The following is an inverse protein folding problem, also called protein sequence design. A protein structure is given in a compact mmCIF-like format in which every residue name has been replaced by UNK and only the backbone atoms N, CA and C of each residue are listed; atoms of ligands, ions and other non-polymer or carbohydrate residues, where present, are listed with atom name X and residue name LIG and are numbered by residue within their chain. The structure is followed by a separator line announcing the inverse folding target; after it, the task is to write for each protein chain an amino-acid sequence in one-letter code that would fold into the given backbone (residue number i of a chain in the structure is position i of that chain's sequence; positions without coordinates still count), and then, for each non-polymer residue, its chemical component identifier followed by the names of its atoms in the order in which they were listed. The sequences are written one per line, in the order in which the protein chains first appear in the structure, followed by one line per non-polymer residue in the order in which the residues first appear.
data_IF_177879283784
#
_entry.id   IF_177879283784
#
_cell.length_a   1.000
_cell.length_b   1.000
_cell.length_c   1.000
_cell.angle_alpha   90.00
_cell.angle_beta   90.00
_cell.angle_gamma   90.00
#
_symmetry.space_group_name_H-M   'P 1'
#
loop_
_entity.id
_entity.type
_entity.pdbx_description
1 polymer ?
#
# COMPACT_ATOMS: atom_id res chain seq x y z
N UNK A 1 20.11 9.03 -35.13
CA UNK A 1 19.00 9.14 -34.42
C UNK A 1 18.58 8.61 -33.02
N UNK A 2 18.43 9.00 -31.98
CA UNK A 2 18.77 8.58 -31.01
C UNK A 2 17.19 8.14 -30.14
N UNK A 3 16.87 6.95 -29.73
CA UNK A 3 15.02 6.69 -29.37
C UNK A 3 15.43 7.14 -27.79
N UNK A 4 14.85 8.12 -27.16
CA UNK A 4 14.36 8.30 -26.08
C UNK A 4 13.60 7.96 -25.65
N UNK A 5 13.54 6.10 -24.84
CA UNK A 5 12.75 5.30 -24.51
C UNK A 5 12.36 6.70 -22.86
N UNK A 6 11.38 7.06 -23.13
CA UNK A 6 10.96 7.50 -21.96
C UNK A 6 10.43 6.11 -20.85
N UNK A 7 11.47 5.90 -20.03
CA UNK A 7 11.13 4.80 -18.70
C UNK A 7 9.69 5.67 -18.48
N UNK A 8 8.27 5.30 -18.32
CA UNK A 8 7.27 5.63 -17.45
C UNK A 8 7.95 5.30 -16.06
N UNK A 9 7.86 5.95 -15.31
CA UNK A 9 7.99 5.72 -14.03
C UNK A 9 6.55 5.40 -13.26
N UNK A 10 6.61 4.16 -13.47
CA UNK A 10 5.54 3.38 -12.84
C UNK A 10 4.82 4.32 -11.48
N UNK A 11 3.79 4.79 -11.69
CA UNK A 11 3.64 5.50 -9.81
C UNK A 11 3.40 4.15 -8.96
N UNK A 12 4.04 4.46 -7.96
CA UNK A 12 3.59 3.26 -6.72
C UNK A 12 3.37 3.92 -5.80
N UNK A 13 2.10 3.17 -5.21
CA UNK A 13 2.20 3.68 -3.66
C UNK A 13 2.39 2.99 -2.84
N UNK A 14 2.87 3.95 -1.43
CA UNK A 14 3.74 3.35 -0.64
C UNK A 14 2.74 3.88 0.90
N UNK A 15 2.21 2.63 1.16
CA UNK A 15 2.07 2.59 3.03
C UNK A 15 2.89 2.97 3.75
N UNK A 16 2.96 3.85 4.56
CA UNK A 16 3.61 4.38 5.80
C UNK A 16 3.00 3.90 7.08
N UNK A 17 3.59 3.13 8.01
CA UNK A 17 3.04 3.23 9.38
C UNK A 17 3.82 4.30 9.74
N UNK A 18 3.54 5.17 10.79
CA UNK A 18 4.39 5.90 11.56
C UNK A 18 3.77 5.81 13.05
N UNK A 19 4.51 6.08 14.06
CA UNK A 19 4.79 6.30 15.43
C UNK A 19 3.63 7.83 15.19
N UNK A 20 3.55 8.09 16.41
CA UNK A 20 2.87 9.69 17.21
C UNK A 20 3.81 10.28 17.05
N UNK A 21 5.04 9.63 17.09
CA UNK A 21 6.38 10.90 17.08
C UNK A 21 7.32 11.10 15.75
N UNK A 22 6.12 11.21 14.92
CA UNK A 22 6.31 11.29 13.54
C UNK A 22 7.75 9.67 12.75
N UNK A 23 8.39 8.88 13.99
CA UNK A 23 9.36 8.05 13.52
C UNK A 23 8.40 7.45 12.78
N UNK A 24 9.00 6.81 11.48
CA UNK A 24 8.96 5.65 10.72
C UNK A 24 8.75 4.59 10.88
N UNK A 25 7.86 3.59 10.95
CA UNK A 25 7.71 2.21 11.60
C UNK A 25 8.09 1.54 10.32
N UNK A 26 7.24 1.68 9.37
CA UNK A 26 7.66 0.78 8.26
C UNK A 26 6.99 1.71 7.00
N UNK A 27 7.42 0.34 5.97
CA UNK A 27 6.81 1.19 4.57
C UNK A 27 7.00 0.06 3.64
N UNK A 28 5.88 -0.30 3.28
CA UNK A 28 4.72 -1.64 1.95
C UNK A 28 4.56 -1.00 0.70
N UNK A 29 5.11 -1.49 0.25
CA UNK A 29 4.82 -1.01 -1.64
C UNK A 29 3.37 -2.40 -1.62
N UNK A 30 2.15 -1.70 -1.05
CA UNK A 30 0.84 -2.59 -1.18
C UNK A 30 0.24 -2.28 -2.49
N UNK A 31 -0.10 -1.12 -3.15
CA UNK A 31 -0.93 -0.73 -4.42
C UNK A 31 0.04 -0.39 -5.80
N UNK A 32 -0.51 -0.67 -6.57
CA UNK A 32 -0.45 0.33 -8.04
C UNK A 32 -0.84 1.56 -7.86
N UNK A 33 -1.52 1.48 -6.83
CA UNK A 33 -2.49 3.30 -7.18
C UNK A 33 -3.10 3.88 -5.67
N UNK A 34 -2.82 4.76 -5.12
CA UNK A 34 -3.45 5.07 -3.61
C UNK A 34 -4.34 4.80 -3.05
N UNK A 35 -4.59 3.91 -2.18
CA UNK A 35 -5.50 3.25 -1.36
C UNK A 35 -6.91 4.86 -1.14
N UNK A 36 -7.85 4.52 -1.49
CA UNK A 36 -9.40 5.63 -1.20
C UNK A 36 -9.44 5.03 0.82
N UNK A 37 -9.15 4.12 0.74
CA UNK A 37 -9.75 3.66 2.35
C UNK A 37 -8.92 2.97 3.01
N UNK A 38 -8.71 3.41 4.36
CA UNK A 38 -7.80 2.77 5.35
C UNK A 38 -8.22 2.12 6.55
N UNK A 39 -8.74 1.01 7.22
CA UNK A 39 -9.07 0.66 8.46
C UNK A 39 -7.91 0.17 9.06
N UNK A 40 -7.29 0.56 10.55
CA UNK A 40 -6.41 0.20 11.65
C UNK A 40 -6.91 -0.69 12.75
N UNK A 41 -6.53 -1.91 12.69
CA UNK A 41 -6.85 -2.93 13.80
C UNK A 41 -6.11 -3.62 14.68
N UNK A 42 -5.67 -2.11 15.68
CA UNK A 42 -4.92 -1.96 16.71
C UNK A 42 -4.33 -3.64 17.66
N UNK A 43 -5.37 -4.55 18.19
CA UNK A 43 -5.46 -5.65 18.51
C UNK A 43 -4.67 -6.32 18.28
N UNK A 44 -4.24 -6.63 16.60
CA UNK A 44 -3.86 -7.97 15.62
C UNK A 44 -2.85 -7.40 15.27
N UNK A 45 -1.89 -6.11 15.37
CA UNK A 45 -1.25 -5.10 14.48
C UNK A 45 -1.55 -5.07 12.92
N UNK A 46 -3.11 -5.28 12.84
CA UNK A 46 -3.40 -4.99 11.32
C UNK A 46 -3.70 -3.90 10.55
N UNK A 47 -3.52 -3.43 9.26
CA UNK A 47 -4.21 -2.49 8.41
C UNK A 47 -5.03 -3.30 7.36
N UNK A 48 -5.88 -2.57 7.06
CA UNK A 48 -6.71 -3.26 5.75
C UNK A 48 -6.83 -1.72 4.60
N UNK A 49 -6.23 -2.12 3.14
CA UNK A 49 -6.38 -0.76 2.63
C UNK A 49 -7.16 -0.97 1.26
N UNK A 50 -8.11 -0.34 0.63
CA UNK A 50 -8.65 -0.62 -0.30
C UNK A 50 -8.10 0.08 -1.47
N UNK A 51 -7.46 -0.17 -2.53
CA UNK A 51 -6.84 0.15 -4.01
C UNK A 51 -7.34 -0.45 -4.96
N UNK A 52 -7.20 0.60 -6.00
CA UNK A 52 -7.87 0.17 -7.38
C UNK A 52 -6.57 -0.59 -8.01
N UNK A 53 -6.99 -1.30 -9.03
CA UNK A 53 -8.59 -1.70 -8.58
C UNK A 53 -8.89 -3.24 -7.92
N UNK A 54 -9.97 -2.87 -7.10
CA UNK A 54 -10.69 -4.11 -6.54
C UNK A 54 -10.07 -5.13 -5.50
N UNK A 55 -8.89 -4.31 -5.08
CA UNK A 55 -8.19 -5.24 -4.04
C UNK A 55 -8.23 -4.67 -2.48
N UNK A 56 -8.32 -5.90 -1.70
CA UNK A 56 -8.01 -5.24 -0.21
C UNK A 56 -6.95 -6.16 0.08
N UNK A 57 -5.96 -5.57 0.81
CA UNK A 57 -4.83 -5.55 1.26
C UNK A 57 -5.09 -5.72 2.80
N UNK A 58 -4.22 -7.00 3.23
CA UNK A 58 -4.21 -6.76 4.92
C UNK A 58 -2.90 -6.88 5.10
N UNK A 59 -1.83 -5.95 5.27
CA UNK A 59 -0.42 -5.20 5.94
C UNK A 59 -0.45 -5.05 7.28
N UNK A 60 0.23 -5.95 7.80
CA UNK A 60 1.47 -5.84 9.09
C UNK A 60 2.23 -4.83 9.29
N UNK A 61 2.63 -4.43 10.54
CA UNK A 61 3.15 -3.45 10.17
C UNK A 61 5.16 -3.41 9.76
N UNK A 62 5.27 -5.43 9.36
CA UNK A 62 6.92 -5.62 8.60
C UNK A 62 6.46 -6.44 7.44
N UNK A 63 4.71 -6.52 6.76
CA UNK A 63 4.68 -6.94 5.25
C UNK A 63 2.79 -7.22 5.18
N UNK A 64 3.26 -7.77 4.34
CA UNK A 64 1.97 -7.77 2.98
C UNK A 64 1.53 -9.28 3.88
N UNK A 65 0.29 -9.46 4.30
CA UNK A 65 -0.20 -10.50 5.26
C UNK A 65 -1.33 -11.39 4.31
N UNK A 66 -1.82 -10.61 3.51
CA UNK A 66 -3.10 -10.89 2.47
C UNK A 66 -3.18 -9.93 1.42
N UNK A 67 -3.72 -10.45 0.02
CA UNK A 67 -4.25 -9.53 -1.29
C UNK A 67 -5.76 -10.46 -1.30
N UNK A 68 -6.95 -9.93 -1.28
CA UNK A 68 -8.14 -9.99 -1.60
C UNK A 68 -9.07 -9.67 -3.12
N UNK A 69 -9.02 -10.23 -3.37
CA UNK A 69 -9.96 -9.68 -5.05
C UNK A 69 -11.20 -9.20 -4.34
N UNK A 70 -11.47 -8.14 -4.91
CA UNK A 70 -13.16 -8.09 -4.73
C UNK A 70 -13.98 -8.05 -6.02
N UNK A 71 -15.53 -8.40 -5.71
CA UNK A 71 -15.97 -8.36 -6.93
C UNK A 71 -16.54 -7.23 -7.05
N UNK A 72 -16.09 -6.25 -7.12
CA UNK A 72 -16.54 -4.25 -7.42
C UNK A 72 -17.55 -4.07 -8.44
#
# INVERSE_FOLDING_TARGET
MIRNEKKELKKQSFEKMVRCDDSLLSQINSHKTEPKTYRFIPEEDLCISEGNPNKLKITSSSRLVAELLTDG
#
